data_IF_780595604912
#
_entry.id   IF_780595604912
#
_cell.length_a   1.000
_cell.length_b   1.000
_cell.length_c   1.000
_cell.angle_alpha   90.00
_cell.angle_beta   90.00
_cell.angle_gamma   90.00
#
_symmetry.space_group_name_H-M   'P 1'
#
loop_
_entity.id
_entity.type
_entity.pdbx_description
1 polymer ?
#
# COMPACT_ATOMS: atom_id res chain seq x y z
N UNK A 1 0.43 12.52 -30.42
CA UNK A 1 1.91 12.76 -30.40
C UNK A 1 2.29 13.41 -29.30
N UNK A 2 1.38 14.74 -28.62
CA UNK A 2 1.56 15.07 -26.93
C UNK A 2 1.60 14.11 -25.90
N UNK A 3 1.12 12.97 -25.99
CA UNK A 3 1.52 11.60 -25.50
C UNK A 3 2.88 10.98 -25.32
N UNK A 4 3.22 11.02 -26.70
CA UNK A 4 4.92 10.50 -27.27
C UNK A 4 5.68 11.51 -26.41
N UNK A 5 5.80 12.83 -26.67
CA UNK A 5 6.55 13.77 -26.58
C UNK A 5 6.35 14.43 -25.08
N UNK A 6 5.37 13.97 -24.13
CA UNK A 6 5.34 13.97 -22.82
C UNK A 6 6.03 12.60 -22.12
N UNK A 7 5.73 11.98 -22.64
CA UNK A 7 6.67 10.72 -22.14
C UNK A 7 8.12 10.38 -22.54
N UNK A 8 9.20 11.15 -23.52
CA UNK A 8 9.78 11.51 -23.21
C UNK A 8 10.70 12.47 -22.48
N UNK A 9 10.39 13.24 -22.01
CA UNK A 9 10.44 14.27 -20.76
C UNK A 9 10.44 14.03 -19.78
N UNK A 10 10.21 12.95 -18.92
CA UNK A 10 10.20 11.84 -17.97
C UNK A 10 11.33 11.51 -17.01
N UNK A 11 12.13 12.52 -16.05
CA UNK A 11 13.41 12.32 -15.73
C UNK A 11 13.75 10.95 -15.05
N UNK A 12 12.10 10.57 -14.18
CA UNK A 12 12.05 9.68 -12.88
C UNK A 12 10.68 9.01 -12.58
N UNK A 13 10.72 8.23 -12.00
CA UNK A 13 9.27 7.16 -11.78
C UNK A 13 9.08 7.81 -9.86
N UNK A 14 8.32 8.60 -9.45
CA UNK A 14 8.03 8.49 -8.30
C UNK A 14 6.74 7.58 -7.62
N UNK A 15 7.35 7.08 -6.31
CA UNK A 15 6.64 5.97 -5.92
C UNK A 15 5.90 5.69 -4.38
N UNK A 16 5.48 6.37 -4.02
CA UNK A 16 4.80 5.78 -2.77
C UNK A 16 4.66 4.66 -2.18
N UNK A 17 4.82 4.05 -1.00
CA UNK A 17 5.06 2.86 -0.84
C UNK A 17 4.57 2.73 1.06
N UNK A 18 3.31 2.16 1.12
CA UNK A 18 3.03 1.84 2.58
C UNK A 18 2.71 0.45 3.01
N UNK A 19 2.19 -0.46 2.19
CA UNK A 19 1.75 -1.43 2.55
C UNK A 19 1.37 -2.49 1.34
N UNK A 20 1.22 -3.60 1.15
CA UNK A 20 0.73 -4.62 0.43
C UNK A 20 -0.36 -5.08 0.77
N UNK A 21 -1.40 -4.99 0.01
CA UNK A 21 -2.70 -5.93 0.21
C UNK A 21 -2.75 -7.04 -0.17
N UNK A 22 -3.41 -8.22 -0.18
CA UNK A 22 -4.00 -9.53 -0.35
C UNK A 22 -5.24 -8.89 -1.55
N UNK A 23 -5.97 -9.70 -3.04
CA UNK A 23 -7.27 -9.12 -3.30
C UNK A 23 -7.23 -10.74 -3.64
N UNK A 24 -8.74 -10.41 -3.24
CA UNK A 24 -9.49 -11.85 -3.73
C UNK A 24 -10.79 -11.87 -4.20
N UNK A 25 -11.47 -12.67 -5.51
CA UNK A 25 -12.36 -12.49 -5.91
C UNK A 25 -13.76 -12.29 -4.85
N UNK A 26 -14.57 -11.00 -4.88
CA UNK A 26 -15.96 -10.94 -4.37
C UNK A 26 -17.02 -11.51 -4.90
N UNK A 27 -17.29 -12.48 -4.33
CA UNK A 27 -18.85 -13.21 -5.35
C UNK A 27 -19.99 -12.39 -4.90
N UNK A 28 -20.14 -11.12 -4.68
CA UNK A 28 -21.12 -10.51 -3.93
C UNK A 28 -22.06 -10.86 -2.93
N UNK A 29 -21.05 -11.37 -1.78
CA UNK A 29 -21.98 -11.76 -0.33
C UNK A 29 -21.32 -10.85 0.35
N UNK A 30 -22.15 -9.62 0.27
CA UNK A 30 -22.35 -8.71 1.25
C UNK A 30 -21.43 -7.67 1.46
N UNK A 31 -20.55 -7.07 0.92
CA UNK A 31 -19.15 -6.37 1.29
C UNK A 31 -20.11 -4.62 1.02
N UNK A 32 -20.74 -4.20 2.29
CA UNK A 32 -21.18 -3.07 2.22
C UNK A 32 -20.36 -2.12 2.02
N UNK A 33 -19.45 -2.22 2.61
CA UNK A 33 -18.31 -1.01 2.72
C UNK A 33 -17.01 -0.97 1.69
N UNK A 34 -17.57 -0.02 1.01
CA UNK A 34 -16.22 0.77 0.01
C UNK A 34 -15.35 1.22 0.87
N UNK A 35 -14.19 0.24 0.72
CA UNK A 35 -13.14 1.28 0.92
C UNK A 35 -12.98 1.71 2.10
N UNK A 36 -12.29 0.86 3.31
CA UNK A 36 -12.40 1.12 5.22
C UNK A 36 -10.69 0.91 4.78
N UNK A 37 -10.13 1.65 5.26
CA UNK A 37 -8.45 1.90 6.06
C UNK A 37 -9.13 2.18 7.53
N UNK A 38 -7.78 1.43 8.54
CA UNK A 38 -8.16 1.73 9.69
C UNK A 38 -7.70 3.55 9.77
N UNK A 39 -8.80 4.52 10.05
CA UNK A 39 -8.74 5.48 10.08
C UNK A 39 -8.71 5.88 11.55
N UNK A 40 -8.84 4.89 12.51
CA UNK A 40 -9.43 4.92 14.22
C UNK A 40 -7.52 5.25 15.08
N UNK A 41 -6.85 4.20 13.83
CA UNK A 41 -5.30 3.73 14.61
C UNK A 41 -5.39 2.72 15.78
N UNK A 42 -6.89 2.08 16.16
CA UNK A 42 -6.86 1.12 16.69
C UNK A 42 -6.86 -0.14 15.74
N UNK A 43 -5.69 -0.75 16.70
CA UNK A 43 -5.41 -2.51 16.23
C UNK A 43 -6.83 -3.20 15.78
N UNK A 44 -7.23 -3.95 14.89
CA UNK A 44 -7.92 -4.74 14.36
C UNK A 44 -9.60 -3.77 13.76
N UNK A 45 -9.31 -2.94 13.97
CA UNK A 45 -10.59 -1.79 13.05
C UNK A 45 -9.94 -1.95 11.96
N UNK A 46 -9.23 -2.04 11.18
CA UNK A 46 -9.27 -2.24 9.61
C UNK A 46 -10.93 -2.82 9.16
N UNK A 47 -11.29 -1.94 8.27
CA UNK A 47 -12.94 -2.19 7.38
C UNK A 47 -11.91 -3.24 6.16
N UNK A 48 -12.94 -3.96 5.69
CA UNK A 48 -12.49 -4.83 4.26
C UNK A 48 -12.53 -3.85 3.19
N UNK A 49 -11.85 -3.94 2.20
CA UNK A 49 -12.11 -3.02 1.11
C UNK A 49 -12.45 -3.96 0.05
N UNK A 50 -13.27 -3.37 -0.89
CA UNK A 50 -13.73 -4.39 -2.05
C UNK A 50 -14.93 -3.37 -2.47
N UNK A 51 -15.03 -4.30 -4.14
CA UNK A 51 -15.75 -4.21 -4.98
C UNK A 51 -16.68 -5.25 -4.73
N UNK A 52 -18.27 -5.30 -4.59
CA UNK A 52 -18.90 -6.72 -4.78
C UNK A 52 -18.97 -7.14 -6.50
N UNK A 53 -18.62 -8.03 -6.97
CA UNK A 53 -18.80 -8.86 -8.51
C UNK A 53 -16.93 -8.76 -8.65
N UNK A 54 -16.11 -7.85 -8.01
CA UNK A 54 -14.99 -7.70 -8.63
C UNK A 54 -14.15 -8.25 -8.06
N UNK A 55 -13.72 -7.55 -6.80
CA UNK A 55 -12.82 -7.97 -5.70
C UNK A 55 -13.28 -7.21 -4.31
N UNK A 56 -11.90 -8.04 -3.13
CA UNK A 56 -12.41 -7.82 -1.63
C UNK A 56 -10.54 -8.11 -1.51
N UNK A 57 -10.11 -6.93 0.01
CA UNK A 57 -8.79 -7.21 0.20
C UNK A 57 -9.17 -7.73 1.49
N UNK A 58 -8.82 -8.93 2.00
CA UNK A 58 -8.59 -9.96 3.27
C UNK A 58 -7.28 -9.23 3.64
N UNK A 59 -7.51 -9.62 4.86
CA UNK A 59 -6.33 -9.74 5.77
C UNK A 59 -4.65 -10.85 5.43
N UNK A 60 -3.79 -10.25 5.29
CA UNK A 60 -2.84 -11.16 5.05
C UNK A 60 -2.39 -11.75 6.09
N UNK A 61 -2.59 -13.06 6.79
CA UNK A 61 -2.24 -13.39 7.89
C UNK A 61 -1.01 -13.77 7.75
N UNK A 62 -0.65 -14.40 6.93
CA UNK A 62 1.18 -14.10 6.69
C UNK A 62 2.19 -13.19 7.12
N UNK A 63 1.92 -11.77 7.26
CA UNK A 63 2.98 -10.43 7.21
C UNK A 63 2.16 -9.97 8.65
N UNK A 64 3.25 -9.80 9.13
CA UNK A 64 2.67 -8.38 10.72
C UNK A 64 2.28 -7.46 9.87
N UNK A 65 1.11 -6.83 10.99
CA UNK A 65 1.22 -5.66 10.65
C UNK A 65 1.38 -5.00 11.99
N UNK A 66 1.28 -3.39 11.53
CA UNK A 66 1.24 -2.21 12.16
C UNK A 66 0.27 -1.90 13.17
N UNK A 67 0.53 -0.56 14.32
CA UNK A 67 -1.02 -0.25 14.98
C UNK A 67 -2.17 -0.15 14.39
N UNK A 68 -2.09 0.14 12.83
CA UNK A 68 -2.92 0.57 12.03
C UNK A 68 -3.45 -0.21 11.18
N UNK A 69 -3.01 -1.73 11.32
CA UNK A 69 -3.11 -2.65 10.44
C UNK A 69 -2.56 -2.87 9.33
N UNK A 70 -1.64 -1.84 8.76
CA UNK A 70 -1.00 -1.99 7.70
C UNK A 70 -0.15 -2.84 7.73
N UNK A 71 -0.05 -4.34 6.92
CA UNK A 71 1.22 -5.06 6.36
C UNK A 71 2.56 -4.88 6.24
N UNK A 72 2.92 -4.96 7.19
CA UNK A 72 4.66 -4.36 7.18
C UNK A 72 5.47 -5.76 6.10
N UNK A 73 5.54 -4.98 4.90
CA UNK A 73 6.23 -6.16 3.73
C UNK A 73 7.48 -5.47 3.00
N UNK A 74 9.01 -5.29 3.43
CA UNK A 74 9.34 -4.74 2.62
C UNK A 74 9.73 -5.37 1.13
N UNK A 75 9.54 -7.16 1.20
CA UNK A 75 9.79 -7.70 0.02
C UNK A 75 8.88 -7.11 -1.28
N UNK A 76 7.40 -6.37 -0.33
CA UNK A 76 6.51 -5.88 -1.78
C UNK A 76 7.23 -4.67 -1.77
N UNK A 77 7.88 -3.91 -1.34
CA UNK A 77 8.44 -2.69 -2.13
C UNK A 77 9.62 -2.76 -3.16
N UNK A 78 9.92 -3.92 -2.85
CA UNK A 78 11.36 -4.69 -3.57
C UNK A 78 10.95 -5.03 -4.79
N UNK A 79 9.68 -5.82 -4.52
CA UNK A 79 8.92 -6.20 -5.59
C UNK A 79 8.49 -5.34 -6.99
N UNK A 80 7.67 -4.00 -5.71
CA UNK A 80 6.89 -3.45 -7.00
C UNK A 80 7.88 -2.35 -7.67
N UNK A 81 9.66 -2.12 -7.23
CA UNK A 81 10.24 -1.20 -7.50
C UNK A 81 11.09 -1.64 -8.75
N UNK A 82 11.23 -3.53 -8.90
CA UNK A 82 11.43 -4.28 -9.53
C UNK A 82 10.38 -4.43 -11.17
N UNK A 83 9.39 -4.24 -10.28
CA UNK A 83 8.51 -4.58 -11.54
C UNK A 83 8.10 -3.19 -12.34
N UNK A 84 8.55 -2.16 -11.78
CA UNK A 84 8.30 -0.57 -12.60
C UNK A 84 9.98 -0.42 -13.84
N UNK A 85 10.89 -0.73 -12.63
CA UNK A 85 12.01 -0.70 -13.64
C UNK A 85 12.39 -2.17 -14.70
N UNK A 86 11.77 -2.98 -15.01
CA UNK A 86 11.77 -4.26 -16.13
C UNK A 86 10.76 -3.24 -16.93
N UNK A 87 9.97 -2.24 -17.18
CA UNK A 87 8.88 -2.16 -17.65
C UNK A 87 9.46 -0.23 -18.11
N UNK A 88 9.99 0.08 -17.06
CA UNK A 88 10.52 1.82 -17.51
C UNK A 88 11.91 1.72 -17.00
N UNK A 89 12.33 2.52 -17.79
CA UNK A 89 14.33 2.64 -18.11
C UNK A 89 14.33 3.92 -17.23
N UNK A 90 13.81 4.44 -16.44
CA UNK A 90 13.94 5.45 -15.39
C UNK A 90 14.01 4.86 -13.93
N UNK A 91 15.43 6.00 -13.17
CA UNK A 91 15.28 6.22 -12.01
C UNK A 91 14.29 6.26 -10.92
N UNK A 92 14.17 5.56 -9.75
CA UNK A 92 12.70 5.28 -8.59
C UNK A 92 13.27 6.20 -8.09
N UNK A 93 12.19 7.08 -7.56
CA UNK A 93 12.68 7.55 -6.10
C UNK A 93 11.03 7.43 -5.27
N UNK A 94 11.50 6.95 -3.64
CA UNK A 94 10.90 6.58 -3.26
C UNK A 94 10.55 7.95 -2.80
N UNK A 95 9.28 8.53 -2.86
CA UNK A 95 8.44 10.04 -2.69
C UNK A 95 7.77 10.32 -1.14
N UNK A 96 7.27 8.99 -1.07
CA UNK A 96 6.64 8.11 0.55
C UNK A 96 6.66 7.05 1.35
N UNK A 97 7.11 6.68 2.21
CA UNK A 97 7.28 5.72 2.73
C UNK A 97 6.73 5.97 4.45
N UNK A 98 6.46 4.40 5.26
CA UNK A 98 6.53 4.74 6.44
C UNK A 98 5.52 4.12 6.90
N UNK A 99 5.58 3.82 8.28
CA UNK A 99 4.89 2.88 9.06
C UNK A 99 3.28 3.90 9.81
N UNK A 100 2.60 3.25 9.56
CA UNK A 100 1.30 3.31 10.83
C UNK A 100 1.36 3.02 11.83
N UNK A 101 1.99 4.35 13.21
CA UNK A 101 2.60 3.07 14.24
C UNK A 101 1.77 4.54 15.45
N UNK A 102 1.72 4.37 16.92
CA UNK A 102 1.68 5.24 17.91
C UNK A 102 3.13 5.30 18.17
N UNK A 103 3.72 6.76 17.77
CA UNK A 103 4.78 7.12 18.48
C UNK A 103 4.67 7.47 20.07
N UNK A 104 5.45 6.94 20.41
CA UNK A 104 5.28 7.53 22.20
C UNK A 104 6.83 7.78 22.33
N UNK A 105 7.34 8.69 22.96
CA UNK A 105 8.66 9.32 23.91
C UNK A 105 8.95 7.97 24.90
N UNK A 106 10.14 7.66 24.55
CA UNK A 106 10.33 6.69 25.30
C UNK A 106 11.85 7.40 25.72
N UNK A 107 12.25 8.23 26.87
CA UNK A 107 13.47 8.72 27.30
C UNK A 107 14.21 9.30 26.25
N UNK A 108 13.75 10.60 25.94
CA UNK A 108 13.56 11.57 24.64
C UNK A 108 13.46 10.88 23.34
N UNK A 109 13.36 9.63 23.17
CA UNK A 109 13.45 9.02 21.73
C UNK A 109 12.30 8.06 21.53
N UNK A 110 12.30 8.12 20.70
CA UNK A 110 10.83 7.82 19.54
C UNK A 110 11.58 6.10 19.30
N UNK A 111 11.21 4.87 19.70
CA UNK A 111 11.97 3.32 19.83
C UNK A 111 11.51 2.93 18.24
#
# INVERSE_FOLDING_TARGET
>A
EILKEAASKVDFMGVNYYKTCSIEYNPLDGIDSLGGENNTGKKGSAEMEGVPGMYKVPANKNLPTTDWDWTIDPMGLRFACRKITSRYDLPIVISENGLGAFDKLEDGKIP
#
